data_IF_660307567149
#
_entry.id   IF_660307567149
#
_cell.length_a   1.000
_cell.length_b   1.000
_cell.length_c   1.000
_cell.angle_alpha   90.00
_cell.angle_beta   90.00
_cell.angle_gamma   90.00
#
_symmetry.space_group_name_H-M   'P 1'
#
loop_
_entity.id
_entity.type
_entity.pdbx_description
1 polymer ?
#
# COMPACT_ATOMS: atom_id res chain seq x y z
N UNK A 1 -15.04 -23.08 -12.09
CA UNK A 1 -16.54 -22.63 -13.21
C UNK A 1 -17.71 -23.00 -12.87
N UNK A 2 -18.54 -23.22 -12.27
CA UNK A 2 -19.68 -23.09 -11.63
C UNK A 2 -19.99 -22.62 -10.43
N UNK A 3 -18.90 -22.71 -9.32
CA UNK A 3 -18.87 -21.82 -8.45
C UNK A 3 -19.11 -20.11 -8.58
N UNK A 4 -17.40 -19.53 -9.14
CA UNK A 4 -16.95 -18.63 -9.90
C UNK A 4 -18.39 -17.90 -10.67
N UNK A 5 -19.16 -18.63 -11.53
CA UNK A 5 -20.48 -18.17 -12.09
C UNK A 5 -21.55 -17.98 -11.15
N UNK A 6 -21.97 -18.66 -10.11
CA UNK A 6 -22.93 -18.71 -9.32
C UNK A 6 -22.55 -16.90 -8.03
N UNK A 7 -21.27 -17.26 -7.76
CA UNK A 7 -20.35 -16.41 -6.97
C UNK A 7 -21.12 -15.00 -7.71
N UNK A 8 -20.66 -14.88 -8.77
CA UNK A 8 -20.75 -13.50 -9.38
C UNK A 8 -22.10 -12.82 -9.84
N UNK A 9 -22.88 -14.22 -9.96
CA UNK A 9 -24.37 -13.78 -10.75
C UNK A 9 -24.73 -15.11 -12.05
N UNK A 10 -25.95 -15.79 -12.03
CA UNK A 10 -26.31 -16.34 -13.28
C UNK A 10 -27.44 -15.52 -13.72
N UNK A 11 -28.04 -15.31 -14.59
CA UNK A 11 -29.09 -14.91 -15.07
C UNK A 11 -30.54 -15.76 -14.47
N UNK A 12 -31.27 -14.82 -13.54
CA UNK A 12 -32.30 -15.57 -13.07
C UNK A 12 -33.24 -16.35 -13.57
N UNK A 13 -33.79 -15.62 -15.04
CA UNK A 13 -34.56 -15.69 -15.77
C UNK A 13 -33.80 -16.56 -17.30
N UNK A 14 -32.19 -17.83 -17.31
CA UNK A 14 -32.00 -18.14 -18.14
C UNK A 14 -32.00 -19.80 -17.93
N UNK A 15 -32.68 -19.82 -16.85
CA UNK A 15 -32.59 -21.80 -16.76
C UNK A 15 -33.37 -22.89 -17.63
N UNK A 16 -34.25 -22.29 -17.84
CA UNK A 16 -35.20 -22.98 -19.13
C UNK A 16 -34.97 -22.94 -20.51
N UNK A 17 -33.92 -21.44 -20.97
CA UNK A 17 -33.16 -21.53 -21.95
C UNK A 17 -32.26 -22.81 -22.39
N UNK A 18 -31.41 -22.51 -21.12
CA UNK A 18 -30.53 -23.52 -21.05
C UNK A 18 -30.75 -24.92 -20.96
N UNK A 19 -31.76 -25.27 -19.75
CA UNK A 19 -31.73 -26.49 -19.75
C UNK A 19 -32.61 -27.32 -21.52
N UNK A 20 -33.48 -26.19 -22.30
CA UNK A 20 -33.79 -26.63 -23.71
C UNK A 20 -32.50 -26.59 -24.14
N UNK A 21 -31.54 -25.98 -24.36
CA UNK A 21 -30.51 -26.10 -25.24
C UNK A 21 -29.15 -27.48 -24.95
N UNK A 22 -29.09 -27.82 -23.67
CA UNK A 22 -28.84 -28.97 -22.95
C UNK A 22 -29.15 -30.11 -23.70
N UNK A 23 -30.32 -30.33 -23.27
CA UNK A 23 -31.69 -31.70 -23.85
C UNK A 23 -31.31 -31.94 -25.17
N UNK A 24 -31.62 -30.96 -26.31
CA UNK A 24 -31.63 -30.49 -27.48
C UNK A 24 -29.79 -31.22 -28.03
N UNK A 25 -28.94 -31.14 -26.82
CA UNK A 25 -27.84 -31.29 -27.53
C UNK A 25 -27.32 -32.55 -26.92
N UNK A 26 -28.16 -33.05 -25.93
CA UNK A 26 -27.56 -34.38 -25.67
C UNK A 26 -28.59 -35.07 -26.67
N UNK A 27 -29.50 -35.26 -26.91
CA UNK A 27 -30.34 -36.29 -27.86
C UNK A 27 -29.75 -35.92 -29.14
N UNK A 28 -29.04 -35.06 -29.12
CA UNK A 28 -28.45 -34.76 -31.06
C UNK A 28 -27.26 -35.67 -31.06
N UNK A 29 -26.55 -36.00 -29.57
CA UNK A 29 -25.33 -36.27 -29.56
C UNK A 29 -25.12 -37.57 -28.98
N UNK A 30 -26.53 -37.99 -28.48
CA UNK A 30 -26.20 -39.46 -27.10
C UNK A 30 -27.51 -39.93 -27.71
N UNK A 31 -28.18 -39.27 -28.71
CA UNK A 31 -29.69 -40.10 -28.47
C UNK A 31 -30.24 -40.02 -27.48
N UNK A 32 -31.41 -40.77 -27.24
CA UNK A 32 -32.70 -40.83 -26.41
C UNK A 32 -33.69 -39.76 -26.39
N UNK A 33 -34.88 -40.12 -25.49
CA UNK A 33 -36.08 -39.41 -25.47
C UNK A 33 -36.38 -38.22 -24.05
N UNK A 34 -35.93 -37.27 -24.41
CA UNK A 34 -36.39 -36.45 -23.10
C UNK A 34 -38.19 -36.22 -22.46
N UNK A 35 -38.44 -36.69 -20.77
CA UNK A 35 -39.41 -36.12 -20.76
C UNK A 35 -39.86 -34.65 -20.16
N UNK A 36 -41.37 -34.80 -19.93
CA UNK A 36 -41.76 -33.04 -19.59
C UNK A 36 -40.65 -32.49 -18.77
N UNK A 37 -40.69 -31.13 -19.33
CA UNK A 37 -39.99 -30.42 -18.26
C UNK A 37 -40.75 -29.77 -17.16
N UNK A 38 -40.52 -29.97 -15.97
CA UNK A 38 -40.78 -29.53 -14.48
C UNK A 38 -39.94 -28.14 -14.08
N UNK A 39 -41.10 -27.23 -14.26
CA UNK A 39 -40.16 -25.81 -13.42
C UNK A 39 -40.83 -25.70 -11.90
N UNK A 40 -40.41 -25.44 -10.87
CA UNK A 40 -40.50 -25.32 -9.93
C UNK A 40 -39.59 -23.98 -9.21
N UNK A 41 -40.63 -23.27 -9.14
CA UNK A 41 -40.38 -21.25 -9.19
C UNK A 41 -40.50 -20.91 -7.21
N UNK A 42 -39.39 -20.11 -7.15
CA UNK A 42 -40.32 -19.42 -5.76
C UNK A 42 -40.10 -18.07 -6.09
N UNK A 43 -41.31 -17.75 -6.07
CA UNK A 43 -41.84 -16.20 -6.14
C UNK A 43 -40.94 -14.79 -5.26
N UNK A 44 -40.80 -15.45 -4.10
CA UNK A 44 -40.30 -14.64 -3.05
C UNK A 44 -39.53 -14.71 -3.20
N UNK A 45 -38.05 -15.48 -3.35
CA UNK A 45 -36.86 -15.66 -3.84
C UNK A 45 -36.13 -15.31 -5.26
N UNK A 46 -37.34 -14.96 -5.94
CA UNK A 46 -36.78 -14.11 -6.98
C UNK A 46 -36.04 -12.65 -7.10
N UNK A 47 -34.90 -12.31 -7.47
CA UNK A 47 -34.43 -10.84 -7.68
C UNK A 47 -35.15 -10.06 -7.79
N UNK A 48 -35.96 -9.14 -7.61
CA UNK A 48 -36.81 -8.21 -7.88
C UNK A 48 -35.26 -6.95 -8.43
N UNK A 49 -36.21 -6.65 -9.69
CA UNK A 49 -35.34 -5.35 -10.24
C UNK A 49 -35.86 -3.91 -10.37
N UNK A 50 -35.32 -3.27 -9.44
CA UNK A 50 -36.33 -1.85 -8.89
C UNK A 50 -35.67 -0.82 -9.97
N UNK A 51 -36.28 -0.36 -10.36
CA UNK A 51 -36.22 1.11 -11.28
C UNK A 51 -34.69 1.96 -10.85
N UNK A 52 -33.79 1.94 -11.87
CA UNK A 52 -32.87 3.16 -11.44
C UNK A 52 -33.32 4.08 -11.99
N UNK A 53 -33.29 5.40 -10.96
CA UNK A 53 -33.77 6.69 -11.63
C UNK A 53 -31.93 7.29 -12.25
N UNK A 54 -32.33 7.61 -13.76
CA UNK A 54 -31.18 8.29 -14.20
C UNK A 54 -31.57 10.01 -14.27
N UNK A 55 -30.59 11.07 -13.43
CA UNK A 55 -30.64 12.64 -14.04
C UNK A 55 -29.71 12.78 -14.90
N UNK A 56 -30.39 13.42 -15.71
CA UNK A 56 -29.66 14.24 -16.78
C UNK A 56 -28.11 15.24 -16.52
N UNK A 57 -28.69 16.03 -15.45
CA UNK A 57 -28.11 16.59 -14.40
C UNK A 57 -27.01 16.03 -14.13
N UNK A 58 -27.20 15.04 -13.64
CA UNK A 58 -26.35 14.09 -13.02
C UNK A 58 -25.37 13.46 -13.34
N UNK A 59 -25.54 12.89 -14.50
CA UNK A 59 -24.76 12.49 -15.91
C UNK A 59 -23.96 13.50 -16.36
N UNK A 60 -24.69 14.65 -17.04
CA UNK A 60 -23.75 15.59 -17.63
C UNK A 60 -22.44 16.17 -16.23
N UNK A 61 -23.23 16.45 -14.95
CA UNK A 61 -22.17 16.52 -13.81
C UNK A 61 -20.56 15.55 -13.56
N UNK A 62 -21.38 14.39 -13.52
CA UNK A 62 -20.50 13.28 -13.29
C UNK A 62 -19.00 12.99 -14.66
N UNK A 63 -19.73 12.92 -16.04
CA UNK A 63 -18.70 13.04 -17.07
C UNK A 63 -18.28 14.20 -17.17
N UNK A 64 -18.45 15.71 -16.74
CA UNK A 64 -18.41 17.09 -17.92
C UNK A 64 -18.67 17.21 -19.06
N UNK A 65 -19.64 16.26 -19.44
CA UNK A 65 -20.26 16.52 -20.59
C UNK A 65 -21.93 16.66 -20.95
N UNK A 66 -22.12 17.08 -21.83
CA UNK A 66 -23.82 17.04 -22.41
C UNK A 66 -23.99 15.33 -23.43
N UNK A 67 -25.01 15.06 -23.18
CA UNK A 67 -25.12 14.16 -24.45
C UNK A 67 -26.50 13.96 -24.46
N UNK A 68 -26.64 13.86 -25.98
CA UNK A 68 -28.22 13.85 -26.35
C UNK A 68 -29.17 12.50 -26.09
N UNK A 69 -30.31 13.10 -25.51
CA UNK A 69 -30.96 12.42 -25.06
C UNK A 69 -31.53 10.97 -25.83
N UNK A 70 -31.79 11.31 -26.93
CA UNK A 70 -31.69 10.25 -28.33
C UNK A 70 -30.63 9.18 -27.69
N UNK A 71 -29.15 9.82 -27.94
CA UNK A 71 -28.08 8.89 -27.83
C UNK A 71 -27.67 7.82 -26.16
N UNK A 72 -28.34 8.78 -25.62
CA UNK A 72 -28.54 7.91 -24.19
C UNK A 72 -29.61 7.05 -24.10
N UNK A 73 -30.57 7.04 -24.80
CA UNK A 73 -31.96 5.89 -24.72
C UNK A 73 -31.36 5.22 -25.70
N UNK A 74 -30.60 5.00 -26.72
CA UNK A 74 -30.21 4.07 -27.87
C UNK A 74 -29.18 3.26 -27.10
N UNK A 75 -28.01 4.02 -26.38
CA UNK A 75 -27.16 3.13 -25.27
C UNK A 75 -27.93 2.01 -24.58
N UNK A 76 -28.20 2.70 -23.63
CA UNK A 76 -28.92 1.80 -22.72
C UNK A 76 -29.72 0.75 -23.17
N UNK A 77 -30.79 1.41 -24.20
CA UNK A 77 -31.84 0.22 -24.88
C UNK A 77 -30.59 -0.89 -25.78
N UNK A 78 -29.84 -0.44 -26.56
CA UNK A 78 -28.38 -1.68 -26.70
C UNK A 78 -28.11 -2.70 -25.79
N UNK A 79 -28.50 -2.32 -24.43
CA UNK A 79 -27.60 -3.00 -23.45
C UNK A 79 -28.57 -3.97 -22.83
N UNK A 80 -30.28 -4.23 -23.38
CA UNK A 80 -31.61 -4.25 -22.86
C UNK A 80 -32.08 -3.77 -21.94
N UNK A 81 -31.70 -2.47 -21.41
CA UNK A 81 -32.75 -1.91 -20.33
C UNK A 81 -34.01 -1.48 -21.03
N UNK A 82 -34.72 -1.18 -20.10
CA UNK A 82 -36.14 -0.95 -20.38
C UNK A 82 -36.00 0.21 -19.60
N UNK A 83 -36.25 1.41 -20.34
CA UNK A 83 -36.47 3.00 -20.21
C UNK A 83 -37.79 3.39 -20.56
N UNK A 84 -38.15 4.20 -19.06
CA UNK A 84 -39.29 4.86 -18.83
C UNK A 84 -38.80 6.70 -18.93
N UNK A 85 -39.33 7.04 -19.73
CA UNK A 85 -38.67 8.81 -19.79
C UNK A 85 -39.31 9.37 -18.62
N UNK A 86 -38.40 10.77 -17.65
CA UNK A 86 -39.20 11.20 -16.95
C UNK A 86 -39.00 12.60 -16.91
N UNK A 87 -39.91 13.62 -16.60
CA UNK A 87 -39.18 15.22 -16.09
C UNK A 87 -37.91 15.29 -15.80
N UNK A 88 -37.03 15.51 -16.53
CA UNK A 88 -35.21 16.01 -16.15
C UNK A 88 -34.91 14.33 -16.24
N UNK A 89 -35.11 13.33 -16.62
CA UNK A 89 -34.07 12.28 -16.93
C UNK A 89 -34.75 11.28 -17.35
N UNK A 90 -34.34 9.57 -16.74
CA UNK A 90 -35.47 7.99 -17.16
C UNK A 90 -35.15 7.90 -15.90
N UNK A 91 -36.65 6.69 -15.80
CA UNK A 91 -36.02 5.28 -14.77
C UNK A 91 -35.68 4.78 -15.67
N UNK A 92 -34.68 3.58 -15.17
CA UNK A 92 -34.43 2.39 -15.94
C UNK A 92 -34.45 1.06 -15.07
N UNK A 93 -34.79 -0.35 -15.68
CA UNK A 93 -34.60 -1.13 -15.31
C UNK A 93 -34.07 -2.07 -16.13
N UNK A 94 -32.99 -2.96 -15.49
CA UNK A 94 -31.83 -3.55 -15.77
C UNK A 94 -32.33 -4.82 -16.01
N UNK A 95 -32.14 -5.98 -17.22
CA UNK A 95 -32.39 -6.67 -17.44
C UNK A 95 -31.80 -7.82 -16.50
N UNK A 96 -32.37 -8.98 -16.61
CA UNK A 96 -31.97 -10.27 -15.28
C UNK A 96 -30.73 -10.44 -15.24
N UNK A 97 -30.09 -10.51 -16.42
CA UNK A 97 -28.43 -11.06 -16.76
C UNK A 97 -27.38 -9.85 -15.86
N UNK A 98 -27.76 -8.88 -15.50
CA UNK A 98 -27.08 -7.78 -14.85
C UNK A 98 -27.53 -7.65 -13.43
N UNK A 99 -26.26 -8.06 -12.86
CA UNK A 99 -25.94 -7.90 -11.25
C UNK A 99 -25.26 -6.81 -10.21
N UNK A 100 -24.80 -5.83 -11.62
CA UNK A 100 -24.03 -4.70 -11.67
C UNK A 100 -24.51 -3.01 -12.13
N UNK A 101 -26.09 -3.48 -11.53
CA UNK A 101 -26.93 -2.08 -11.61
C UNK A 101 -27.74 -2.18 -10.54
N UNK A 102 -27.46 -1.02 -9.85
CA UNK A 102 -28.32 -0.64 -8.38
C UNK A 102 -28.10 0.72 -8.40
N UNK A 103 -27.83 1.57 -8.67
CA UNK A 103 -27.20 3.16 -8.56
C UNK A 103 -27.12 4.12 -10.09
N UNK A 104 -27.67 4.91 -9.59
CA UNK A 104 -27.25 5.84 -10.70
C UNK A 104 -25.87 5.98 -11.26
N UNK A 105 -25.42 5.93 -10.65
CA UNK A 105 -23.45 6.33 -11.04
C UNK A 105 -23.60 4.83 -12.10
N UNK A 106 -24.38 3.85 -12.33
CA UNK A 106 -23.80 2.35 -12.52
C UNK A 106 -24.49 2.67 -13.84
N UNK A 107 -25.32 3.49 -14.53
CA UNK A 107 -26.53 3.70 -15.57
C UNK A 107 -25.15 4.47 -16.19
N UNK A 108 -24.55 5.77 -15.40
CA UNK A 108 -23.93 6.42 -16.16
C UNK A 108 -22.48 6.22 -16.56
N UNK A 109 -22.01 5.14 -16.10
CA UNK A 109 -21.08 4.44 -16.28
C UNK A 109 -21.53 3.27 -17.69
N UNK A 110 -22.42 3.09 -17.74
CA UNK A 110 -23.07 1.85 -18.94
C UNK A 110 -22.19 3.45 -20.21
N UNK A 111 -23.22 4.39 -19.65
CA UNK A 111 -23.15 5.43 -21.19
C UNK A 111 -21.66 6.07 -21.16
N UNK A 112 -20.98 6.43 -20.62
CA UNK A 112 -19.56 6.55 -20.55
C UNK A 112 -18.61 5.47 -21.30
N UNK A 113 -18.84 4.04 -21.04
CA UNK A 113 -18.29 3.04 -21.56
C UNK A 113 -18.85 2.59 -23.19
N UNK A 114 -19.97 3.03 -23.34
CA UNK A 114 -20.43 2.89 -24.52
C UNK A 114 -20.21 3.89 -25.48
N UNK A 115 -20.14 5.23 -25.07
CA UNK A 115 -19.82 6.51 -26.22
C UNK A 115 -18.41 5.99 -26.52
N UNK A 116 -17.95 5.86 -25.18
CA UNK A 116 -15.95 5.57 -25.50
C UNK A 116 -15.76 6.92 -24.03
N UNK A 117 -14.80 6.45 -23.47
CA UNK A 117 -14.31 7.26 -22.37
C UNK A 117 -13.40 8.14 -22.92
N UNK A 118 -12.36 8.38 -24.48
CA UNK A 118 -12.07 9.02 -25.29
C UNK A 118 -13.06 9.99 -26.10
N UNK A 119 -14.38 9.73 -25.82
CA UNK A 119 -15.00 11.16 -26.55
C UNK A 119 -15.28 11.76 -25.23
N UNK A 120 -15.41 11.86 -24.19
CA UNK A 120 -15.49 12.95 -23.11
C UNK A 120 -14.40 14.03 -22.89
N UNK A 121 -14.18 14.95 -22.88
CA UNK A 121 -13.43 15.66 -23.07
C UNK A 121 -12.56 15.92 -21.89
N UNK A 122 -10.94 15.62 -22.04
CA UNK A 122 -10.45 16.17 -20.87
C UNK A 122 -10.36 17.72 -20.40
N UNK A 123 -10.92 18.27 -19.10
CA UNK A 123 -10.79 19.42 -18.18
C UNK A 123 -10.03 19.44 -17.20
N UNK A 124 -9.44 21.01 -16.69
CA UNK A 124 -8.91 20.57 -15.42
C UNK A 124 -9.79 21.22 -14.19
N UNK A 125 -9.49 20.15 -12.70
CA UNK A 125 -10.10 20.61 -11.82
C UNK A 125 -9.93 22.02 -11.23
N UNK A 126 -11.22 22.37 -11.04
CA UNK A 126 -11.01 23.92 -10.41
C UNK A 126 -11.58 23.56 -9.09
N UNK A 127 -10.37 24.24 -8.15
CA UNK A 127 -10.45 24.34 -6.99
C UNK A 127 -9.93 25.60 -6.68
N UNK A 128 -10.48 26.00 -5.48
CA UNK A 128 -9.57 27.35 -4.45
C UNK A 128 -8.37 26.58 -3.82
N UNK A 129 -7.29 27.01 -4.33
CA UNK A 129 -5.51 26.97 -3.86
C UNK A 129 -5.31 27.61 -2.59
N UNK A 130 -5.05 26.85 -1.50
CA UNK A 130 -4.60 27.54 0.25
C UNK A 130 -3.61 27.09 0.11
N UNK A 131 -2.17 28.23 0.13
CA UNK A 131 -1.09 28.05 0.83
C UNK A 131 -1.34 27.61 2.63
N UNK A 132 -0.78 26.16 2.62
CA UNK A 132 -0.33 25.98 4.14
C UNK A 132 1.11 26.27 4.39
N UNK A 133 1.48 27.51 5.56
CA UNK A 133 2.31 27.34 6.31
C UNK A 133 2.86 26.53 6.56
N UNK A 134 4.56 25.88 6.12
CA UNK A 134 5.82 25.05 6.85
C UNK A 134 6.05 26.14 7.95
N UNK A 135 5.98 25.63 9.46
CA UNK A 135 6.57 26.27 10.39
C UNK A 135 8.22 25.84 10.31
N UNK A 136 9.22 27.01 10.03
CA UNK A 136 10.49 27.06 10.11
C UNK A 136 11.37 26.48 10.93
N UNK A 137 10.51 25.91 12.12
CA UNK A 137 11.14 24.76 12.97
C UNK A 137 11.09 23.35 12.89
N UNK A 138 10.11 23.07 11.90
CA UNK A 138 10.17 21.86 11.16
C UNK A 138 10.98 21.31 10.36
N UNK A 139 11.87 20.88 10.34
CA UNK A 139 12.62 20.51 8.79
C UNK A 139 11.97 19.59 8.08
N UNK A 140 11.61 19.56 6.95
CA UNK A 140 11.06 18.44 5.70
C UNK A 140 12.32 17.53 5.94
N UNK A 141 11.41 16.18 5.98
CA UNK A 141 12.37 15.28 6.47
C UNK A 141 13.27 14.61 5.30
N UNK A 142 12.65 14.82 3.87
CA UNK A 142 14.27 14.96 2.47
C UNK A 142 15.38 15.40 3.29
N UNK A 143 14.81 17.10 3.52
CA UNK A 143 16.55 17.53 3.97
C UNK A 143 17.30 16.92 4.71
N UNK A 144 16.80 16.68 5.98
CA UNK A 144 17.06 15.88 7.40
C UNK A 144 18.28 14.56 6.54
N UNK A 145 17.16 13.57 5.95
CA UNK A 145 18.11 12.65 5.46
C UNK A 145 19.21 13.22 3.91
N UNK A 146 19.30 14.07 3.67
CA UNK A 146 20.15 14.46 2.82
C UNK A 146 21.38 14.58 3.63
N UNK A 147 21.15 15.16 4.96
CA UNK A 147 22.83 15.03 5.89
C UNK A 147 23.30 14.01 5.61
N UNK A 148 22.48 13.02 6.11
CA UNK A 148 23.25 11.50 6.01
C UNK A 148 23.95 11.00 4.53
N UNK A 149 23.32 11.24 3.57
CA UNK A 149 23.89 11.27 1.99
C UNK A 149 24.97 12.23 2.16
N UNK A 150 25.07 13.72 2.61
CA UNK A 150 26.31 13.92 2.42
C UNK A 150 27.41 13.73 3.26
N UNK A 151 27.19 12.87 3.96
CA UNK A 151 28.05 11.99 5.04
C UNK A 151 28.66 10.71 4.82
N UNK A 152 28.05 10.51 3.32
CA UNK A 152 28.43 9.27 2.14
C UNK A 152 28.09 7.98 3.08
N UNK A 153 26.53 8.18 3.49
CA UNK A 153 25.59 7.19 3.37
C UNK A 153 24.88 6.92 2.31
N UNK A 154 24.31 5.52 1.95
CA UNK A 154 23.72 4.91 0.77
C UNK A 154 22.29 4.86 1.60
N UNK A 155 20.93 5.39 1.27
CA UNK A 155 19.63 5.03 1.77
C UNK A 155 19.17 3.59 1.14
N UNK A 156 18.83 2.47 2.35
CA UNK A 156 18.76 1.22 2.32
C UNK A 156 17.52 1.38 2.63
N UNK A 157 16.24 0.13 2.36
CA UNK A 157 14.88 0.02 2.15
C UNK A 157 14.55 -1.37 2.85
N UNK A 158 14.49 -1.81 3.62
CA UNK A 158 14.42 -3.55 3.88
C UNK A 158 12.92 -3.54 4.57
N UNK A 159 12.61 -5.21 4.39
CA UNK A 159 11.11 -5.70 5.13
C UNK A 159 10.84 -5.36 6.33
N UNK A 160 9.48 -4.76 6.33
CA UNK A 160 9.27 -4.19 7.82
C UNK A 160 8.69 -5.86 8.70
N UNK A 161 9.23 -7.11 8.03
CA UNK A 161 9.14 -8.24 8.90
C UNK A 161 10.33 -8.90 8.65
N UNK A 162 10.90 -9.65 9.69
CA UNK A 162 12.32 -9.98 9.72
C UNK A 162 12.62 -10.99 10.55
N UNK A 163 13.64 -12.35 10.51
CA UNK A 163 14.26 -13.29 11.16
C UNK A 163 13.68 -12.92 12.33
N UNK A 164 12.75 -13.97 13.49
CA UNK A 164 12.94 -14.18 14.37
C UNK A 164 13.75 -14.47 15.36
N UNK A 165 14.98 -15.45 14.57
CA UNK A 165 16.26 -15.33 15.23
C UNK A 165 17.29 -14.11 15.26
N UNK A 166 17.26 -13.73 14.54
CA UNK A 166 17.98 -12.54 14.44
C UNK A 166 17.97 -11.54 15.11
N UNK A 167 16.37 -11.24 15.34
CA UNK A 167 15.66 -9.90 16.13
C UNK A 167 15.60 -10.43 17.34
N UNK A 168 15.65 -11.98 17.95
CA UNK A 168 16.29 -12.41 19.30
C UNK A 168 17.16 -12.41 19.80
N UNK A 169 18.58 -12.64 18.88
CA UNK A 169 19.90 -12.28 19.27
C UNK A 169 20.15 -10.81 19.40
N UNK A 170 19.52 -10.07 18.93
CA UNK A 170 19.73 -8.37 19.17
C UNK A 170 18.89 -7.72 19.92
N UNK A 171 17.71 -8.31 20.16
CA UNK A 171 16.73 -7.65 21.24
C UNK A 171 16.23 -9.01 22.18
N UNK A 172 16.93 -9.40 22.91
CA UNK A 172 16.36 -10.67 23.51
C UNK A 172 14.89 -10.02 24.45
N UNK A 173 14.88 -8.53 25.10
CA UNK A 173 14.03 -8.41 25.71
C UNK A 173 12.67 -8.04 25.38
N UNK A 174 13.12 -7.30 23.79
CA UNK A 174 11.55 -6.70 22.97
C UNK A 174 10.91 -7.73 22.45
N UNK A 175 9.52 -8.04 22.89
CA UNK A 175 8.28 -8.57 22.67
C UNK A 175 8.20 -8.17 21.03
N UNK A 176 7.94 -9.08 20.12
CA UNK A 176 7.44 -8.92 18.65
C UNK A 176 7.03 -9.64 18.42
N UNK A 177 5.60 -8.92 17.15
CA UNK A 177 4.74 -9.41 16.96
C UNK A 177 4.72 -10.08 15.46
N UNK A 178 3.92 -11.28 16.02
CA UNK A 178 4.39 -12.47 15.24
C UNK A 178 3.31 -12.40 13.82
N UNK A 179 3.22 -12.56 12.61
CA UNK A 179 2.67 -12.92 11.52
C UNK A 179 1.53 -13.92 11.64
N UNK A 180 0.25 -13.87 11.63
CA UNK A 180 -0.15 -15.11 11.16
C UNK A 180 -0.16 -16.22 9.94
N UNK A 181 0.32 -15.56 8.90
CA UNK A 181 0.34 -16.07 7.94
C UNK A 181 1.38 -15.49 7.03
N UNK A 182 2.95 -15.92 7.50
CA UNK A 182 4.15 -15.36 6.67
C UNK A 182 4.50 -16.13 5.55
N UNK A 183 5.04 -14.96 4.72
CA UNK A 183 5.51 -15.54 3.51
C UNK A 183 6.21 -16.36 3.59
N UNK A 184 7.22 -16.49 4.24
CA UNK A 184 8.41 -17.46 4.90
C UNK A 184 9.00 -17.47 6.51
N UNK A 185 9.22 -18.76 7.32
CA UNK A 185 9.51 -18.73 8.30
C UNK A 185 11.04 -17.66 8.59
N UNK A 186 11.75 -17.10 7.82
CA UNK A 186 12.57 -16.08 8.13
C UNK A 186 12.39 -14.84 8.01
N UNK A 187 10.70 -14.52 7.61
CA UNK A 187 10.13 -13.44 7.61
C UNK A 187 8.69 -13.37 8.32
N UNK A 188 9.06 -13.50 9.39
CA UNK A 188 7.75 -13.72 10.14
C UNK A 188 7.17 -13.54 11.74
N UNK A 189 8.46 -12.26 12.18
CA UNK A 189 7.64 -11.20 12.87
C UNK A 189 8.21 -9.89 12.68
N UNK A 190 7.68 -9.06 12.92
CA UNK A 190 7.33 -7.68 12.64
C UNK A 190 8.70 -7.14 13.52
N UNK A 191 9.62 -6.12 12.73
CA UNK A 191 10.97 -5.28 13.21
C UNK A 191 10.65 -4.72 14.19
N UNK A 192 11.43 -4.78 15.64
CA UNK A 192 11.31 -4.15 16.66
C UNK A 192 12.07 -2.64 16.94
N UNK A 193 13.03 -3.06 15.23
CA UNK A 193 13.69 -2.15 15.50
C UNK A 193 14.52 -2.13 13.62
N UNK A 194 15.32 -0.98 13.09
CA UNK A 194 15.62 -1.21 11.87
C UNK A 194 16.77 -1.85 11.62
N UNK A 195 17.78 -2.50 12.91
CA UNK A 195 18.91 -3.18 12.84
C UNK A 195 19.07 -4.10 12.05
N UNK A 196 18.21 -5.34 12.54
CA UNK A 196 18.53 -6.38 11.86
C UNK A 196 18.25 -6.23 10.02
N UNK A 197 17.32 -5.09 10.01
CA UNK A 197 17.34 -5.16 8.29
C UNK A 197 18.64 -4.90 7.78
N UNK A 198 19.38 -4.03 8.49
CA UNK A 198 20.54 -2.96 8.01
C UNK A 198 21.60 -3.84 8.08
N UNK A 199 21.70 -4.71 9.20
CA UNK A 199 22.65 -5.27 9.57
C UNK A 199 23.33 -6.69 8.49
N UNK A 200 21.66 -7.45 8.04
CA UNK A 200 21.52 -7.85 6.68
C UNK A 200 21.88 -7.57 5.93
N UNK A 201 21.70 -6.69 5.69
CA UNK A 201 22.20 -5.71 4.01
C UNK A 201 23.84 -5.40 3.81
N UNK A 202 24.17 -4.78 5.70
CA UNK A 202 25.51 -4.65 5.37
C UNK A 202 26.42 -6.03 5.12
N UNK A 203 25.85 -6.98 5.95
CA UNK A 203 26.60 -8.71 5.70
C UNK A 203 26.49 -9.03 4.42
N UNK A 204 25.59 -8.52 3.29
CA UNK A 204 25.02 -9.18 2.17
C UNK A 204 26.21 -8.56 1.14
N UNK A 205 26.50 -7.31 1.73
CA UNK A 205 27.05 -6.30 0.66
C UNK A 205 28.76 -6.96 1.06
N UNK A 206 29.12 -7.18 2.65
CA UNK A 206 30.18 -7.77 2.55
C UNK A 206 30.75 -8.84 2.19
N UNK A 207 29.49 -10.14 1.57
CA UNK A 207 30.13 -11.24 1.09
C UNK A 207 30.01 -10.52 -0.59
N UNK A 208 29.65 -9.79 -0.79
CA UNK A 208 29.99 -9.32 -2.49
C UNK A 208 31.29 -8.27 -2.65
N UNK A 209 31.88 -8.75 -1.11
CA UNK A 209 33.40 -7.82 -1.62
C UNK A 209 33.29 -6.44 -1.44
N UNK A 210 32.38 -5.62 -0.65
CA UNK A 210 32.36 -4.89 -0.10
C UNK A 210 33.03 -4.15 1.07
N UNK A 211 33.98 -3.24 0.96
CA UNK A 211 34.70 -3.17 1.76
C UNK A 211 34.20 -2.09 3.39
N UNK A 212 33.60 -0.89 2.40
CA UNK A 212 33.28 0.34 2.96
C UNK A 212 32.02 0.18 2.81
N UNK A 213 31.03 -0.04 4.09
CA UNK A 213 29.39 0.13 3.93
C UNK A 213 28.84 1.42 4.72
N UNK A 214 28.12 2.22 4.32
CA UNK A 214 27.69 2.87 5.29
C UNK A 214 26.28 2.85 4.63
N UNK A 215 24.67 2.37 5.34
CA UNK A 215 23.97 2.72 5.07
C UNK A 215 22.85 3.36 6.15
N UNK A 216 21.71 3.65 5.75
CA UNK A 216 20.59 4.18 6.56
C UNK A 216 19.41 4.15 6.03
N UNK A 217 18.27 3.81 6.87
CA UNK A 217 16.88 3.31 6.96
C UNK A 217 16.23 4.35 7.51
N UNK A 218 15.12 4.66 6.79
CA UNK A 218 14.34 5.46 7.58
C UNK A 218 12.70 4.60 7.10
N UNK A 219 11.85 4.58 8.52
CA UNK A 219 11.38 3.45 8.49
C UNK A 219 10.55 3.09 10.00
N UNK A 220 9.54 2.52 9.71
CA UNK A 220 8.57 2.25 10.98
C UNK A 220 9.29 0.82 11.74
N UNK A 221 9.62 1.73 13.00
CA UNK A 221 9.24 -0.27 13.84
C UNK A 221 8.15 -0.52 14.52
N UNK A 222 7.78 -1.34 15.27
CA UNK A 222 6.86 -1.80 15.56
C UNK A 222 7.14 -2.45 17.18
N UNK A 223 6.15 -2.01 17.96
CA UNK A 223 6.45 -1.75 19.41
C UNK A 223 5.14 -2.68 20.19
N UNK A 224 5.08 -3.86 20.84
CA UNK A 224 3.65 -3.70 21.45
C UNK A 224 4.00 -3.77 23.30
N UNK A 225 3.35 -2.57 23.05
CA UNK A 225 2.93 -2.53 24.85
C UNK A 225 1.15 -2.05 25.36
N UNK A 226 1.01 -2.72 26.34
CA UNK A 226 -0.11 -2.84 27.14
C UNK A 226 -1.20 -3.53 26.03
N UNK A 227 -0.94 -4.70 25.50
CA UNK A 227 -1.69 -5.28 24.61
C UNK A 227 -1.95 -4.76 23.23
N UNK A 228 -1.69 -3.72 22.64
CA UNK A 228 -1.67 -2.95 21.39
C UNK A 228 -0.45 -2.71 20.70
N UNK A 229 -0.11 -2.55 19.23
CA UNK A 229 0.99 -2.59 18.45
C UNK A 229 0.85 -1.52 18.25
N UNK A 230 2.22 -0.52 18.67
CA UNK A 230 2.36 0.86 18.06
C UNK A 230 3.54 0.93 16.83
N UNK A 231 3.06 1.93 16.13
CA UNK A 231 3.75 2.12 15.12
C UNK A 231 4.88 3.56 15.10
N UNK A 232 5.99 3.47 15.50
CA UNK A 232 6.96 4.04 15.64
C UNK A 232 8.31 4.51 14.30
N UNK A 233 7.81 5.48 13.66
CA UNK A 233 8.86 6.25 12.83
C UNK A 233 9.87 6.34 13.58
N UNK A 234 11.35 5.53 12.95
CA UNK A 234 12.72 5.66 12.90
C UNK A 234 13.91 5.96 12.19
N UNK A 235 14.84 6.50 12.17
CA UNK A 235 15.88 6.82 11.56
C UNK A 235 17.01 5.57 12.25
N UNK A 236 17.65 4.84 11.50
CA UNK A 236 18.64 4.14 11.78
C UNK A 236 19.91 4.24 10.64
N UNK A 237 20.82 3.66 11.01
CA UNK A 237 22.27 4.02 10.40
C UNK A 237 23.09 2.15 10.32
N UNK A 238 23.59 1.76 10.18
CA UNK A 238 25.41 1.48 10.36
C UNK A 238 26.21 1.36 9.35
N UNK A 239 27.36 1.90 9.72
CA UNK A 239 28.89 1.90 9.03
C UNK A 239 29.50 1.05 9.40
N UNK A 240 30.35 0.59 8.39
CA UNK A 240 31.68 -0.22 8.87
C UNK A 240 32.60 -0.11 7.71
N UNK A 241 33.81 -0.95 7.85
CA UNK A 241 34.82 -0.24 7.16
C UNK A 241 35.75 1.05 7.26
N UNK A 242 36.53 1.46 6.35
CA UNK A 242 37.26 2.39 6.53
C UNK A 242 36.16 3.95 6.39
N UNK A 243 37.06 4.76 7.03
CA UNK A 243 36.19 5.65 7.97
C UNK A 243 36.02 6.67 6.19
N UNK A 244 37.34 6.78 5.40
CA UNK A 244 37.35 7.36 3.99
C UNK A 244 37.63 6.42 2.64
N UNK A 245 37.03 7.01 2.00
CA UNK A 245 37.18 5.80 1.29
C UNK A 245 38.29 6.22 0.36
N UNK A 246 39.12 4.95 -0.51
CA UNK A 246 40.03 4.60 -1.15
C UNK A 246 40.17 6.05 -2.30
N UNK A 247 41.27 6.89 -2.43
CA UNK A 247 41.51 8.02 -2.94
C UNK A 247 43.15 8.59 -2.60
N UNK A 248 43.64 9.12 -3.60
CA UNK A 248 44.98 9.92 -4.09
C UNK A 248 45.53 10.12 -3.30
N UNK A 249 44.45 11.38 -2.17
CA UNK A 249 44.96 12.46 -1.11
C UNK A 249 44.41 11.87 0.43
N UNK A 250 44.08 10.69 -0.09
CA UNK A 250 43.64 10.11 1.47
C UNK A 250 44.75 8.88 2.02
N UNK A 251 45.36 9.65 3.20
CA UNK A 251 46.92 8.80 3.56
C UNK A 251 46.01 7.11 4.11
N UNK A 252 46.89 6.26 4.52
CA UNK A 252 46.71 5.07 5.10
C UNK A 252 45.94 5.40 6.45
N UNK A 253 46.72 6.22 7.45
CA UNK A 253 45.70 6.22 8.71
C UNK A 253 44.52 7.16 8.34
N UNK A 254 43.80 7.86 6.87
CA UNK A 254 42.70 8.33 7.14
C UNK A 254 41.71 7.30 6.82
N UNK A 255 42.33 6.06 5.59
CA UNK A 255 41.85 5.01 5.75
C UNK A 255 41.39 3.80 7.40
N UNK A 256 42.20 4.10 8.53
CA UNK A 256 41.87 3.35 9.38
C UNK A 256 39.88 3.23 9.46
N UNK A 257 39.48 1.75 10.40
CA UNK A 257 38.31 1.14 10.30
C UNK A 257 37.42 2.78 11.36
N UNK A 258 36.56 3.27 10.66
CA UNK A 258 35.31 3.94 11.35
C UNK A 258 35.39 3.46 12.51
N UNK A 259 35.09 4.60 13.48
CA UNK A 259 35.21 4.11 15.08
C UNK A 259 33.60 4.79 15.64
N UNK A 260 33.52 4.72 16.90
CA UNK A 260 32.64 5.00 17.42
C UNK A 260 32.25 7.09 17.19
N UNK A 261 33.38 7.63 17.15
CA UNK A 261 33.50 9.19 17.40
C UNK A 261 33.41 9.73 15.65
N UNK A 262 33.84 8.74 14.79
CA UNK A 262 33.25 9.22 12.93
C UNK A 262 31.63 9.04 13.06
N UNK A 263 30.84 7.80 13.76
CA UNK A 263 29.33 7.71 13.46
C UNK A 263 28.67 9.16 14.80
N UNK A 264 29.21 9.26 15.84
CA UNK A 264 28.89 10.16 16.58
C UNK A 264 29.15 11.83 15.73
N UNK A 265 29.67 11.92 15.04
CA UNK A 265 29.87 12.78 14.18
C UNK A 265 29.00 13.16 13.27
N UNK A 266 28.55 12.09 12.96
CA UNK A 266 27.59 12.37 11.78
C UNK A 266 25.87 11.99 11.92
N UNK A 267 25.63 11.57 13.76
CA UNK A 267 24.87 11.74 14.31
C UNK A 267 24.78 13.90 14.71
N UNK A 268 26.06 14.17 14.85
CA UNK A 268 25.58 15.30 15.47
C UNK A 268 25.57 15.91 14.31
N UNK A 269 25.70 15.94 13.43
CA UNK A 269 25.44 17.11 12.12
C UNK A 269 23.73 16.58 11.49
N UNK A 270 23.34 15.33 12.15
CA UNK A 270 22.08 15.43 11.79
C UNK A 270 21.29 15.93 12.58
N UNK A 271 21.90 16.42 14.14
CA UNK A 271 20.90 17.01 15.11
C UNK A 271 20.94 18.48 14.87
N UNK A 272 22.17 18.62 14.48
CA UNK A 272 22.02 19.68 14.17
C UNK A 272 21.11 20.47 13.12
N UNK A 273 20.64 19.86 11.91
CA UNK A 273 19.67 20.33 11.16
C UNK A 273 18.32 20.33 11.46
N UNK A 274 18.06 19.79 12.87
CA UNK A 274 16.74 19.08 13.51
C UNK A 274 16.44 20.17 14.85
N UNK A 275 17.76 20.51 15.46
CA UNK A 275 17.35 20.64 16.76
C UNK A 275 18.85 22.02 17.23
N UNK A 276 18.61 22.78 17.91
CA UNK A 276 20.09 23.73 18.35
C UNK A 276 20.91 22.57 19.61
N UNK A 277 21.99 22.42 19.35
CA UNK A 277 23.05 20.98 19.61
C UNK A 277 22.42 21.21 21.14
N UNK A 278 22.45 21.92 21.78
CA UNK A 278 22.26 21.99 23.52
C UNK A 278 20.54 21.14 23.75
N UNK A 279 20.40 20.41 22.54
CA UNK A 279 18.95 19.54 23.28
C UNK A 279 19.31 18.35 23.46
N UNK A 280 21.01 17.77 22.99
CA UNK A 280 21.29 16.71 22.76
C UNK A 280 22.24 16.47 23.74
N UNK A 281 22.06 15.03 24.31
CA UNK A 281 23.35 14.15 25.07
C UNK A 281 23.27 13.27 24.81
N UNK A 282 24.34 12.71 24.98
CA UNK A 282 24.82 10.86 25.10
C UNK A 282 25.53 10.49 26.40
N UNK A 283 24.59 9.53 26.83
CA UNK A 283 24.75 9.09 27.92
C UNK A 283 24.98 7.49 27.81
N UNK A 284 26.34 7.59 28.98
CA UNK A 284 27.22 5.78 28.70
C UNK A 284 26.20 5.10 29.61
N UNK A 285 25.70 3.89 28.20
CA UNK A 285 24.75 2.97 28.74
C UNK A 285 24.67 1.83 27.98
N UNK A 286 24.43 0.93 28.50
CA UNK A 286 24.89 -0.61 27.84
C UNK A 286 23.63 -0.79 27.23
N UNK A 287 23.33 -1.79 25.71
CA UNK A 287 22.58 -1.88 25.34
C UNK A 287 23.00 -3.67 24.73
N UNK A 288 21.83 -4.67 24.86
CA UNK A 288 22.48 -5.51 24.66
C UNK A 288 23.19 -6.38 23.57
N UNK A 289 23.12 -5.69 22.33
CA UNK A 289 23.77 -5.90 20.92
C UNK A 289 24.95 -5.51 20.56
N UNK A 290 25.69 -4.06 21.70
CA UNK A 290 26.12 -3.07 21.49
C UNK A 290 27.72 -3.08 22.54
N UNK A 291 29.15 -2.85 22.04
CA UNK A 291 30.06 -3.15 23.18
C UNK A 291 29.59 -2.02 24.61
N UNK A 292 29.81 -2.86 25.46
CA UNK A 292 29.35 -1.88 26.77
C UNK A 292 30.30 -1.23 27.25
N UNK A 293 31.90 -0.80 26.62
CA UNK A 293 32.64 -0.12 26.61
C UNK A 293 32.57 1.16 25.47
N UNK A 294 31.83 1.25 24.29
CA UNK A 294 31.37 1.92 23.41
C UNK A 294 29.93 1.67 23.11
N UNK A 295 29.23 2.02 24.19
CA UNK A 295 27.91 2.48 23.62
C UNK A 295 27.23 3.61 24.51
N UNK A 296 26.04 4.57 23.72
CA UNK A 296 25.55 5.59 24.25
C UNK A 296 24.02 5.43 24.32
N UNK A 297 23.54 5.93 25.00
CA UNK A 297 22.04 6.48 24.47
C UNK A 297 22.14 7.56 24.50
N UNK A 298 21.07 8.18 23.54
CA UNK A 298 20.90 9.26 22.77
C UNK A 298 19.47 9.76 23.47
N UNK A 299 19.78 10.99 23.84
CA UNK A 299 18.53 11.36 24.54
C UNK A 299 18.49 12.99 24.50
N UNK A 300 17.42 13.33 24.13
CA UNK A 300 17.20 14.68 23.79
C UNK A 300 15.99 15.52 25.06
N UNK A 301 17.39 16.58 25.81
CA UNK A 301 16.59 16.82 27.42
C UNK A 301 16.22 15.52 28.07
N UNK A 302 15.61 15.07 28.70
CA UNK A 302 15.43 14.36 29.40
C UNK A 302 14.77 12.69 29.05
N UNK A 303 14.01 12.42 27.82
CA UNK A 303 13.60 12.30 26.78
C UNK A 303 14.29 11.14 25.91
N UNK A 304 14.73 9.76 26.00
CA UNK A 304 15.63 8.91 25.54
C UNK A 304 14.94 8.47 24.26
N UNK A 305 15.80 8.92 22.93
CA UNK A 305 15.28 8.85 21.71
C UNK A 305 16.28 8.16 20.85
N UNK A 306 17.09 6.85 21.07
CA UNK A 306 17.94 6.44 20.80
C UNK A 306 19.29 5.62 21.22
N UNK A 307 19.90 4.92 20.76
CA UNK A 307 21.07 4.70 20.83
C UNK A 307 22.72 4.51 19.45
N UNK A 308 23.73 4.68 20.30
CA UNK A 308 24.36 4.74 19.51
C UNK A 308 25.59 3.64 19.67
N UNK A 309 26.48 2.67 19.20
CA UNK A 309 27.94 2.04 19.46
C UNK A 309 27.76 1.32 18.46
#
# INVERSE_FOLDING_TARGET
DASQRFERGVDPGGQERALARAVQLIQSIAGGEAGPVIVTESEPNRPQRTPVRLRRTRLSQLLGAQFDDARVEATLAGLGMDIEPLPGGWHVTAPSYRFDIAIEADLIEEVARIVGYEAIGEDDAQGSERVRAQPETEPAEHAVLEVLAMRGYQEAVSYAFVDPRLQQQLFPDAAALALANPIASDLSVMRVSLWPGLLKAALENQRRQRERIRLFEHGARFECRDGTTHEIDTLAGVACGARWPEQWGVSAAMREPADFFDVKGDLQALFGALSPPASWRYEPQTHPCLHPGRSARLMRGDHPVGWLG
#
